data_IF_656243247608
#
_entry.id   IF_656243247608
#
_cell.length_a   1.000
_cell.length_b   1.000
_cell.length_c   1.000
_cell.angle_alpha   90.00
_cell.angle_beta   90.00
_cell.angle_gamma   90.00
#
_symmetry.space_group_name_H-M   'P 1'
#
loop_
_entity.id
_entity.type
_entity.pdbx_description
1 polymer ?
#
# COMPACT_ATOMS: atom_id res chain seq x y z
N UNK A 1 -0.81 24.48 -4.82
CA UNK A 1 -0.98 23.27 -4.55
C UNK A 1 -1.80 22.94 -6.45
N UNK A 2 -0.98 22.27 -7.09
CA UNK A 2 -1.45 21.60 -7.99
C UNK A 2 -3.13 21.44 -8.70
N UNK A 3 -3.77 22.22 -9.23
CA UNK A 3 -4.90 21.98 -9.85
C UNK A 3 -5.09 21.44 -11.20
N UNK A 4 -5.43 19.99 -11.18
CA UNK A 4 -5.86 19.40 -12.97
C UNK A 4 -7.15 20.68 -13.39
N UNK A 5 -6.13 21.14 -14.67
CA UNK A 5 -7.18 21.95 -15.59
C UNK A 5 -7.61 21.01 -16.79
N UNK A 6 -7.60 19.94 -16.84
CA UNK A 6 -8.08 19.12 -18.05
C UNK A 6 -9.48 18.63 -17.86
N UNK A 7 -10.15 18.11 -18.87
CA UNK A 7 -11.71 17.66 -19.50
C UNK A 7 -11.33 16.18 -19.29
N UNK A 8 -10.05 15.60 -19.28
CA UNK A 8 -9.95 14.22 -18.58
C UNK A 8 -9.96 13.61 -17.18
N UNK A 9 -11.06 13.41 -16.76
CA UNK A 9 -11.16 12.84 -15.04
C UNK A 9 -10.07 11.65 -14.88
N UNK A 10 -8.99 11.66 -14.19
CA UNK A 10 -8.06 10.33 -13.70
C UNK A 10 -8.33 9.76 -12.81
N UNK A 11 -8.69 8.79 -12.04
CA UNK A 11 -9.01 8.21 -10.90
C UNK A 11 -8.01 6.97 -10.78
N UNK A 12 -7.39 7.02 -9.75
CA UNK A 12 -6.18 5.30 -9.88
C UNK A 12 -4.62 6.34 -10.22
N UNK A 13 -3.69 4.94 -10.00
CA UNK A 13 -2.33 5.20 -10.14
C UNK A 13 -1.70 5.21 -11.66
N UNK A 14 -0.96 6.38 -11.67
CA UNK A 14 -0.51 6.23 -13.16
C UNK A 14 1.01 6.46 -12.80
N UNK A 15 2.15 5.72 -13.53
CA UNK A 15 3.50 6.18 -13.14
C UNK A 15 3.92 7.18 -12.15
N UNK A 16 3.38 6.42 -11.05
CA UNK A 16 3.71 6.48 -9.56
C UNK A 16 3.00 8.23 -9.45
N UNK A 17 2.20 8.64 -10.12
CA UNK A 17 1.48 9.52 -9.90
C UNK A 17 -0.43 9.45 -9.05
N UNK A 18 -0.42 9.22 -7.93
CA UNK A 18 -1.96 8.69 -7.33
C UNK A 18 -2.79 10.08 -7.64
N UNK A 19 -3.84 9.58 -8.24
CA UNK A 19 -5.10 10.67 -8.64
C UNK A 19 -6.37 10.22 -8.04
N UNK A 20 -7.10 11.63 -7.24
CA UNK A 20 -7.80 11.28 -6.25
C UNK A 20 -8.65 11.97 -5.81
N UNK A 21 -9.84 12.16 -5.41
CA UNK A 21 -11.00 13.48 -4.94
C UNK A 21 -10.97 13.55 -3.73
N UNK A 22 -10.78 14.99 -3.44
CA UNK A 22 -11.01 15.36 -1.91
C UNK A 22 -11.92 16.69 -2.10
N UNK A 23 -13.03 16.66 -1.55
CA UNK A 23 -14.38 18.15 -1.36
C UNK A 23 -14.41 18.13 -2.38
N UNK A 24 -14.56 17.57 -3.53
CA UNK A 24 -15.06 17.88 -4.64
C UNK A 24 -13.76 17.82 -5.63
N UNK A 25 -12.57 18.25 -4.95
CA UNK A 25 -11.77 18.53 -6.44
C UNK A 25 -10.98 17.41 -6.55
N UNK A 26 -10.35 17.74 -7.91
CA UNK A 26 -9.54 16.92 -7.86
C UNK A 26 -8.19 16.90 -8.28
N UNK A 27 -7.11 15.60 -6.97
CA UNK A 27 -5.90 15.90 -6.49
C UNK A 27 -4.98 15.10 -7.32
N UNK A 28 -3.64 15.21 -7.77
CA UNK A 28 -3.07 14.17 -8.28
C UNK A 28 -1.38 14.62 -7.02
N UNK A 29 -1.15 13.77 -6.75
CA UNK A 29 0.01 13.78 -5.71
C UNK A 29 1.02 12.46 -5.90
N UNK A 30 2.31 12.59 -6.14
CA UNK A 30 3.22 11.58 -6.12
C UNK A 30 3.09 10.77 -5.38
N UNK A 31 3.03 9.05 -5.17
CA UNK A 31 3.01 8.43 -4.59
C UNK A 31 4.16 8.68 -3.56
N UNK A 32 3.91 9.12 -2.07
CA UNK A 32 4.42 9.78 -1.21
C UNK A 32 4.97 8.58 -0.09
N UNK A 33 5.47 7.61 -0.35
CA UNK A 33 5.30 6.60 0.39
C UNK A 33 7.38 6.15 0.94
N UNK A 34 7.44 6.26 2.02
CA UNK A 34 8.68 5.08 2.13
C UNK A 34 9.30 4.10 0.98
N UNK A 35 10.13 4.51 0.57
CA UNK A 35 10.41 3.29 -0.32
C UNK A 35 10.62 1.79 0.34
N UNK A 36 10.84 0.53 -0.38
CA UNK A 36 11.06 -0.62 0.08
C UNK A 36 11.87 -0.95 0.98
N UNK A 37 13.43 -0.34 0.45
CA UNK A 37 15.03 -0.08 0.96
C UNK A 37 14.77 0.48 2.51
N UNK A 38 13.63 1.41 2.26
CA UNK A 38 13.72 2.45 3.54
C UNK A 38 13.09 1.77 4.75
N UNK A 39 11.96 1.40 4.32
CA UNK A 39 11.28 0.00 5.24
C UNK A 39 12.00 -1.27 5.32
N UNK A 40 12.77 -1.69 4.85
CA UNK A 40 13.60 -3.09 5.36
C UNK A 40 14.49 -2.37 6.37
N UNK A 41 15.64 -0.94 5.54
CA UNK A 41 16.97 -0.82 6.60
C UNK A 41 16.39 0.25 7.76
N UNK A 42 15.85 0.89 7.35
CA UNK A 42 15.47 2.23 7.81
C UNK A 42 15.22 2.18 10.00
N UNK A 43 15.65 2.77 10.70
CA UNK A 43 16.07 1.98 11.91
C UNK A 43 14.16 2.59 12.92
N UNK A 44 14.08 3.33 11.66
CA UNK A 44 12.57 4.10 12.18
C UNK A 44 11.12 2.99 11.96
N UNK A 45 11.86 1.56 11.54
CA UNK A 45 10.93 1.15 10.65
C UNK A 45 11.49 -0.60 11.75
N UNK A 46 11.74 -0.63 12.36
CA UNK A 46 11.97 -1.91 13.23
C UNK A 46 11.15 -2.56 13.63
N UNK A 47 9.88 -1.59 14.57
CA UNK A 47 8.67 -2.45 14.58
C UNK A 47 7.77 -2.60 13.67
N UNK A 48 7.69 -2.24 12.54
CA UNK A 48 6.80 -2.04 11.20
C UNK A 48 7.52 -3.54 10.58
N UNK A 49 8.78 -4.14 10.55
CA UNK A 49 9.36 -5.27 10.35
C UNK A 49 8.57 -6.54 11.54
N UNK A 50 8.95 -5.72 12.55
CA UNK A 50 8.81 -6.78 13.55
C UNK A 50 7.17 -7.21 13.47
N UNK A 51 6.26 -6.40 13.42
CA UNK A 51 5.17 -6.50 13.38
C UNK A 51 4.57 -7.18 11.90
N UNK A 52 5.07 -6.74 10.62
CA UNK A 52 5.04 -7.54 9.33
C UNK A 52 5.62 -8.67 9.44
N UNK A 53 6.24 -9.51 10.31
CA UNK A 53 7.10 -11.19 10.82
C UNK A 53 5.62 -12.09 11.23
N UNK A 54 5.26 -10.67 12.14
CA UNK A 54 4.34 -11.77 12.77
C UNK A 54 3.26 -11.71 12.32
N UNK A 55 2.42 -11.09 11.47
CA UNK A 55 1.36 -11.48 10.88
C UNK A 55 1.38 -12.00 9.77
N UNK A 56 2.26 -12.00 9.17
CA UNK A 56 2.76 -12.47 8.14
C UNK A 56 2.89 -14.41 8.34
N UNK A 57 3.47 -14.45 9.37
CA UNK A 57 3.78 -15.64 10.14
C UNK A 57 2.31 -16.43 10.31
N UNK A 58 1.53 -15.24 10.62
CA UNK A 58 0.06 -15.93 11.01
C UNK A 58 -0.68 -16.33 10.05
N UNK A 59 -0.82 -15.27 8.92
CA UNK A 59 -1.22 -15.68 7.70
C UNK A 59 -0.69 -16.93 7.31
N UNK A 60 0.60 -17.53 7.21
CA UNK A 60 0.95 -18.41 6.42
C UNK A 60 0.33 -19.95 7.47
N UNK A 61 0.05 -19.52 8.72
CA UNK A 61 -0.13 -21.03 9.35
C UNK A 61 -1.88 -21.16 9.46
N UNK A 62 -2.56 -19.90 9.14
CA UNK A 62 -4.16 -19.79 8.84
C UNK A 62 -4.47 -20.69 7.35
N UNK A 63 -3.48 -19.98 6.24
CA UNK A 63 -3.36 -20.48 4.99
C UNK A 63 -3.64 -22.05 5.17
N UNK A 64 -2.21 -22.58 5.44
CA UNK A 64 -2.11 -24.14 5.94
C UNK A 64 -3.00 -25.14 6.17
N UNK A 65 -3.53 -24.16 7.75
CA UNK A 65 -4.78 -25.16 8.53
C UNK A 65 -5.87 -25.10 7.33
N UNK A 66 -6.13 -23.34 6.55
CA UNK A 66 -7.76 -24.05 5.98
C UNK A 66 -7.24 -24.90 4.70
N UNK A 67 -6.22 -25.10 4.09
CA UNK A 67 -5.31 -26.11 2.80
C UNK A 67 -5.61 -27.21 3.29
N UNK A 68 -4.77 -27.57 4.66
CA UNK A 68 -5.43 -29.07 4.83
C UNK A 68 -6.35 -29.81 5.32
N UNK A 69 -7.67 -28.98 5.58
CA UNK A 69 -8.98 -28.92 5.90
C UNK A 69 -9.89 -28.77 4.11
N UNK A 70 -9.31 -28.14 3.26
CA UNK A 70 -10.14 -28.03 2.03
C UNK A 70 -10.12 -29.30 1.04
N UNK A 71 -9.45 -30.35 1.77
CA UNK A 71 -9.50 -31.38 1.06
C UNK A 71 -10.21 -32.53 1.84
N UNK A 72 -10.84 -32.19 3.05
CA UNK A 72 -11.35 -33.06 3.51
C UNK A 72 -13.09 -33.41 3.72
#
# INVERSE_FOLDING_TARGET
>A
MSKQKGIIKLVGNIGGMSFYTSNGEYLARTAGGPTKERIATGANFVRTRENNAEFGGSAKVGKAFRTALSSV
#
